data_IF_697064633973
#
_entry.id   IF_697064633973
#
_cell.length_a   1.000
_cell.length_b   1.000
_cell.length_c   1.000
_cell.angle_alpha   90.00
_cell.angle_beta   90.00
_cell.angle_gamma   90.00
#
_symmetry.space_group_name_H-M   'P 1'
#
loop_
_entity.id
_entity.type
_entity.pdbx_description
1 polymer ?
#
# COMPACT_ATOMS: atom_id res chain seq x y z
N UNK A 1 5.66 1.59 15.31
CA UNK A 1 5.92 2.48 14.08
C UNK A 1 6.25 3.86 14.26
N UNK A 2 7.58 4.23 13.74
CA UNK A 2 7.48 5.66 13.82
C UNK A 2 7.31 6.57 12.40
N UNK A 3 6.79 7.58 12.35
CA UNK A 3 6.80 8.36 11.16
C UNK A 3 7.32 8.49 10.14
N UNK A 4 8.88 9.12 10.54
CA UNK A 4 9.99 8.56 9.77
C UNK A 4 10.15 7.70 9.03
N UNK A 5 9.61 6.19 9.55
CA UNK A 5 9.80 4.94 8.71
C UNK A 5 8.73 4.63 7.75
N UNK A 6 7.38 5.61 7.72
CA UNK A 6 6.38 5.60 7.07
C UNK A 6 6.69 6.29 5.37
N UNK A 7 7.09 7.49 6.01
CA UNK A 7 7.51 8.63 5.20
C UNK A 7 8.85 8.08 3.80
N UNK A 8 9.58 7.49 4.59
CA UNK A 8 10.66 7.06 3.93
C UNK A 8 10.12 5.54 3.19
N UNK A 9 9.57 5.07 3.63
CA UNK A 9 8.95 3.64 3.13
C UNK A 9 7.65 4.31 1.40
N UNK A 10 7.10 4.80 1.51
CA UNK A 10 6.00 5.28 0.93
C UNK A 10 6.76 6.89 -0.54
N UNK A 11 7.38 7.17 0.20
CA UNK A 11 8.03 8.09 -0.85
C UNK A 11 9.12 7.16 -1.62
N UNK A 12 9.66 6.00 -1.67
CA UNK A 12 10.58 5.38 -2.18
C UNK A 12 9.80 4.69 -3.03
N UNK A 13 8.29 4.25 -2.88
CA UNK A 13 7.62 3.46 -3.77
C UNK A 13 6.79 4.76 -5.41
N UNK A 14 7.17 4.43 -6.27
CA UNK A 14 7.03 5.33 -7.92
C UNK A 14 5.64 5.49 -7.92
N UNK A 15 4.74 4.53 -7.72
CA UNK A 15 2.97 5.13 -7.63
C UNK A 15 2.36 5.55 -6.56
N UNK A 16 3.29 5.47 -5.16
CA UNK A 16 2.80 6.31 -4.13
C UNK A 16 3.47 7.70 -3.98
N UNK A 17 4.98 8.04 -5.06
CA UNK A 17 5.62 9.57 -4.75
C UNK A 17 4.24 10.47 -5.12
N UNK A 18 3.21 10.24 -6.32
CA UNK A 18 2.89 11.15 -6.78
C UNK A 18 1.37 11.52 -6.03
N UNK A 19 0.80 10.48 -5.39
CA UNK A 19 -0.57 10.39 -4.26
C UNK A 19 -0.21 10.71 -2.86
N UNK A 20 1.25 10.57 -2.59
CA UNK A 20 1.40 10.00 -1.13
C UNK A 20 1.92 11.26 -0.17
N UNK A 21 1.08 12.45 0.27
CA UNK A 21 1.33 13.65 0.61
C UNK A 21 2.38 14.01 2.16
N UNK A 22 2.36 12.52 3.18
CA UNK A 22 3.55 12.61 3.85
C UNK A 22 2.25 11.97 5.31
N UNK A 23 3.20 12.48 6.47
CA UNK A 23 2.43 12.02 7.34
C UNK A 23 2.22 13.14 8.10
N UNK A 24 1.24 13.43 9.04
CA UNK A 24 0.61 14.19 10.01
C UNK A 24 0.07 14.00 11.13
N UNK A 25 0.26 14.93 12.23
CA UNK A 25 -0.81 14.95 13.10
C UNK A 25 -2.11 15.76 13.13
N UNK A 26 -2.94 14.73 14.21
CA UNK A 26 -4.55 14.93 14.31
C UNK A 26 -4.70 16.62 13.96
N UNK A 27 -3.71 17.92 14.36
CA UNK A 27 -4.10 18.82 14.27
C UNK A 27 -3.45 19.54 13.54
N UNK A 28 -2.89 18.88 12.05
CA UNK A 28 -1.95 19.21 11.27
C UNK A 28 -2.12 18.38 10.03
N UNK A 29 -3.44 17.70 10.14
CA UNK A 29 -3.92 17.42 8.50
C UNK A 29 -3.85 18.18 7.76
N UNK A 30 -3.51 18.34 6.41
CA UNK A 30 -3.24 19.46 5.17
C UNK A 30 -4.67 19.43 4.70
N UNK A 31 -5.47 20.66 3.95
CA UNK A 31 -6.37 20.62 2.98
C UNK A 31 -6.22 19.33 1.48
N UNK A 32 -6.55 18.67 1.96
CA UNK A 32 -6.55 17.48 0.96
C UNK A 32 -7.61 17.95 -0.46
N UNK A 33 -8.39 18.46 -0.71
CA UNK A 33 -9.13 19.24 -1.46
C UNK A 33 -8.08 20.19 -2.85
N UNK A 34 -7.15 20.32 -2.19
CA UNK A 34 -5.77 20.97 -3.03
C UNK A 34 -5.36 20.10 -3.94
N UNK A 35 -6.07 18.69 -3.94
CA UNK A 35 -4.90 17.89 -4.49
C UNK A 35 -6.02 17.09 -5.78
N UNK A 36 -6.13 16.51 -6.96
CA UNK A 36 -6.88 15.45 -7.66
C UNK A 36 -7.11 14.09 -6.73
N UNK A 37 -5.75 13.91 -6.15
CA UNK A 37 -5.38 12.74 -5.86
C UNK A 37 -4.84 12.72 -4.58
N UNK A 38 -4.90 12.24 -3.46
CA UNK A 38 -3.94 12.15 -2.28
C UNK A 38 -4.01 10.99 -1.64
N UNK A 39 -3.07 10.74 -0.21
CA UNK A 39 -3.13 9.98 0.42
C UNK A 39 -2.07 10.43 2.24
N UNK A 40 -2.64 10.72 2.66
CA UNK A 40 -1.95 10.99 3.93
C UNK A 40 -1.96 10.10 5.29
N UNK A 41 -0.94 9.80 6.21
CA UNK A 41 -0.83 8.93 6.96
C UNK A 41 -0.81 9.77 8.18
N UNK A 42 -2.06 9.48 9.37
CA UNK A 42 -2.37 10.27 10.07
C UNK A 42 -2.18 9.63 11.25
N UNK A 43 -1.28 10.88 12.46
CA UNK A 43 -1.31 10.28 14.07
C UNK A 43 -2.23 10.40 14.69
N UNK A 44 -2.59 10.03 15.30
CA UNK A 44 -3.87 10.45 16.47
C UNK A 44 -3.97 11.09 17.17
N UNK A 45 -3.02 11.02 17.71
CA UNK A 45 -2.33 12.17 18.42
C UNK A 45 -1.36 13.51 17.83
N UNK A 46 -2.10 14.85 19.03
CA UNK A 46 -1.43 15.83 18.45
C UNK A 46 -0.21 16.26 18.05
N UNK A 47 0.40 17.33 17.51
CA UNK A 47 1.97 17.48 17.06
C UNK A 47 2.60 17.66 18.22
N UNK A 48 1.83 17.99 19.41
CA UNK A 48 2.64 18.06 20.53
C UNK A 48 2.89 16.29 21.46
N UNK A 49 2.23 15.58 20.74
CA UNK A 49 2.34 14.38 21.59
C UNK A 49 3.25 13.57 21.41
N UNK A 50 2.89 12.07 21.72
CA UNK A 50 4.08 11.28 21.56
C UNK A 50 3.80 10.55 20.28
N UNK A 51 2.63 9.97 19.89
CA UNK A 51 2.14 9.79 19.01
C UNK A 51 1.27 8.24 19.05
N UNK A 52 0.35 7.95 18.82
CA UNK A 52 -0.88 6.89 19.64
C UNK A 52 -0.95 5.86 18.33
N UNK A 53 -1.53 6.08 17.63
CA UNK A 53 -1.89 5.44 16.26
C UNK A 53 -2.14 5.53 15.13
N UNK A 54 -1.89 5.07 14.14
CA UNK A 54 -1.80 5.33 12.98
C UNK A 54 -2.78 5.17 11.84
N UNK A 55 -3.77 6.40 11.07
CA UNK A 55 -4.84 5.96 10.20
C UNK A 55 -4.51 6.87 8.75
N UNK A 56 -4.95 5.68 7.82
CA UNK A 56 -4.77 6.41 6.34
C UNK A 56 -6.21 7.44 5.81
N UNK A 57 -5.83 8.51 5.32
CA UNK A 57 -6.60 9.24 4.51
C UNK A 57 -6.29 8.84 3.50
N UNK A 58 -6.69 8.69 2.04
CA UNK A 58 -7.07 8.77 0.64
C UNK A 58 -7.77 9.40 0.20
N UNK A 59 -7.48 10.28 -0.50
CA UNK A 59 -8.52 11.45 -1.31
C UNK A 59 -8.57 10.51 -2.75
N UNK A 60 -10.13 10.77 -3.68
CA UNK A 60 -9.85 10.61 -4.78
C UNK A 60 -10.93 11.15 -5.44
N UNK A 61 -11.39 11.81 -6.67
CA UNK A 61 -12.81 12.22 -6.78
C UNK A 61 -13.81 12.88 -5.84
N UNK A 62 -13.40 13.91 -5.07
CA UNK A 62 -14.40 14.59 -4.04
C UNK A 62 -14.60 13.74 -2.69
N UNK A 63 -14.26 12.26 -3.14
CA UNK A 63 -14.66 11.27 -1.49
C UNK A 63 -13.05 11.04 -0.84
N UNK A 64 -13.39 10.69 0.28
CA UNK A 64 -12.47 10.62 1.31
C UNK A 64 -12.69 9.04 1.59
N UNK A 65 -11.66 8.12 1.65
CA UNK A 65 -11.47 6.95 2.44
C UNK A 65 -10.88 7.04 3.77
N UNK A 66 -11.29 6.97 4.87
CA UNK A 66 -11.22 6.95 5.98
C UNK A 66 -10.41 5.72 6.51
N UNK A 67 -9.65 4.88 6.29
CA UNK A 67 -9.35 3.67 7.03
C UNK A 67 -8.26 3.64 8.77
N UNK A 68 -8.84 2.46 9.05
CA UNK A 68 -8.54 2.46 10.65
C UNK A 68 -8.31 0.65 10.42
N UNK A 69 -7.02 0.55 10.75
CA UNK A 69 -6.90 -1.37 10.73
C UNK A 69 -7.81 -2.26 11.93
N UNK A 70 -8.47 -0.78 12.74
CA UNK A 70 -9.02 -2.08 14.34
C UNK A 70 -10.72 -1.14 13.74
N UNK A 71 -10.84 -0.99 11.84
CA UNK A 71 -12.40 -0.65 11.97
C UNK A 71 -12.95 0.23 12.63
N UNK A 72 -12.70 1.13 13.25
CA UNK A 72 -13.21 2.03 13.87
C UNK A 72 -14.03 3.06 12.98
N UNK A 73 -14.70 3.94 13.50
CA UNK A 73 -15.34 5.16 13.11
C UNK A 73 -14.79 6.34 13.20
N UNK A 74 -14.72 7.67 12.71
CA UNK A 74 -13.93 8.74 12.73
C UNK A 74 -14.12 8.99 13.90
N UNK A 75 -15.80 9.19 14.49
CA UNK A 75 -16.00 9.63 15.75
C UNK A 75 -15.53 8.98 16.84
N UNK A 76 -14.92 8.11 17.22
CA UNK A 76 -13.96 7.44 18.18
C UNK A 76 -12.44 7.96 18.56
N UNK A 77 -12.45 8.94 17.52
CA UNK A 77 -11.21 9.42 17.87
C UNK A 77 -11.35 11.31 18.12
N UNK A 78 -10.40 11.94 18.44
CA UNK A 78 -10.45 13.36 18.48
C UNK A 78 -11.06 14.39 17.85
N UNK A 79 -11.66 15.53 17.94
CA UNK A 79 -12.59 16.24 17.28
C UNK A 79 -11.72 16.81 15.90
N UNK A 80 -10.21 17.05 16.67
CA UNK A 80 -9.53 17.59 15.04
C UNK A 80 -9.64 16.37 13.86
N UNK A 81 -9.66 14.75 14.28
CA UNK A 81 -10.13 13.62 13.19
C UNK A 81 -11.52 14.03 13.02
N UNK A 82 -12.24 14.02 13.93
CA UNK A 82 -14.12 13.52 13.43
C UNK A 82 -14.24 14.71 12.45
N UNK A 83 -14.03 16.07 13.05
CA UNK A 83 -14.57 17.58 12.02
C UNK A 83 -14.30 17.54 11.12
N UNK A 84 -12.67 17.01 10.60
CA UNK A 84 -11.85 16.99 9.83
C UNK A 84 -12.13 15.96 8.42
N UNK A 85 -12.81 15.00 8.83
CA UNK A 85 -13.62 13.81 7.31
C UNK A 85 -15.09 14.18 7.50
N UNK A 86 -15.77 14.93 8.25
CA UNK A 86 -17.13 15.50 8.23
C UNK A 86 -16.83 16.49 7.32
N UNK A 87 -16.04 17.08 6.93
CA UNK A 87 -16.36 18.12 5.70
C UNK A 87 -16.28 17.62 4.00
N UNK A 88 -16.66 16.15 4.21
CA UNK A 88 -16.09 15.49 3.02
C UNK A 88 -17.06 14.10 3.44
N UNK A 89 -17.50 13.91 1.65
CA UNK A 89 -18.19 12.68 1.57
C UNK A 89 -17.20 11.44 2.00
N UNK A 90 -17.25 10.31 3.01
CA UNK A 90 -16.56 9.50 2.99
C UNK A 90 -17.13 8.22 3.52
N UNK A 91 -16.08 7.47 3.06
CA UNK A 91 -16.84 6.00 3.27
C UNK A 91 -15.32 5.49 4.39
N UNK A 92 -15.91 4.84 5.21
CA UNK A 92 -15.00 3.53 6.56
C UNK A 92 -14.57 2.33 5.54
N UNK A 93 -13.67 1.80 6.21
CA UNK A 93 -13.68 0.53 6.23
C UNK A 93 -14.08 -0.41 7.76
N UNK A 94 -15.60 -0.78 8.10
CA UNK A 94 -16.17 -1.02 9.48
C UNK A 94 -15.79 -2.58 10.18
N UNK A 95 -14.66 -2.72 9.22
CA UNK A 95 -13.78 -4.40 9.82
C UNK A 95 -12.84 -4.05 10.34
N UNK A 96 -12.41 -4.96 11.95
CA UNK A 96 -11.36 -5.05 11.90
C UNK A 96 -10.44 -5.96 11.55
N UNK A 97 -9.43 -5.53 10.95
CA UNK A 97 -8.28 -6.21 10.24
C UNK A 97 -7.02 -6.63 11.03
N UNK A 98 -6.88 -5.78 12.65
CA UNK A 98 -5.29 -5.80 13.05
C UNK A 98 -6.15 -6.18 14.72
N UNK A 99 -5.34 -7.07 15.03
CA UNK A 99 -5.68 -7.83 16.74
C UNK A 99 -4.96 -7.49 17.58
N UNK A 100 -6.07 -6.51 18.59
CA UNK A 100 -5.64 -5.24 19.65
C UNK A 100 -4.37 -5.53 20.01
N UNK A 101 -3.74 -6.32 20.61
CA UNK A 101 -2.69 -6.23 20.77
C UNK A 101 -0.74 -6.17 19.89
N UNK A 102 -1.47 -6.13 18.83
CA UNK A 102 -0.89 -5.67 17.55
C UNK A 102 -0.03 -4.02 17.30
N UNK A 103 0.81 -4.03 17.21
CA UNK A 103 1.34 -2.65 16.88
C UNK A 103 1.61 -1.98 15.55
N UNK A 104 0.97 -2.51 14.52
CA UNK A 104 1.33 -3.45 13.43
C UNK A 104 0.27 -2.08 12.31
N UNK A 105 -0.56 -0.88 13.29
CA UNK A 105 -1.44 0.08 12.31
C UNK A 105 -0.86 0.71 11.17
N UNK A 106 0.48 1.01 11.45
CA UNK A 106 1.31 1.81 10.71
C UNK A 106 1.81 0.88 9.10
N UNK A 107 2.02 -0.22 9.33
CA UNK A 107 2.15 -0.87 8.16
C UNK A 107 1.17 -1.61 7.31
N UNK A 108 -0.09 -1.85 8.16
CA UNK A 108 -1.74 -1.37 7.36
C UNK A 108 -1.84 -0.49 6.72
N UNK A 109 -1.65 1.38 7.20
CA UNK A 109 -1.58 2.00 6.46
C UNK A 109 -0.71 2.05 5.05
N UNK A 110 0.46 1.51 5.40
CA UNK A 110 1.97 1.51 3.94
C UNK A 110 1.24 0.15 2.98
N UNK A 111 0.43 -0.66 3.39
CA UNK A 111 -0.28 -2.11 2.87
C UNK A 111 -1.68 -0.94 1.67
N UNK A 112 -2.60 -0.67 2.23
CA UNK A 112 -3.37 -0.16 1.74
C UNK A 112 -3.34 1.24 0.86
N UNK A 113 -1.96 2.12 1.60
CA UNK A 113 -2.43 3.44 0.58
C UNK A 113 -1.30 2.30 -0.68
N UNK A 114 -0.48 1.45 -0.77
CA UNK A 114 0.17 0.95 -1.56
C UNK A 114 -0.55 0.52 -2.52
N UNK A 115 -1.52 -0.43 -2.24
CA UNK A 115 -2.78 -1.35 -3.61
C UNK A 115 -3.66 -0.15 -3.86
N UNK A 116 -3.79 0.80 -2.99
CA UNK A 116 -4.66 2.17 -3.87
C UNK A 116 -3.72 2.60 -4.98
N UNK A 117 -2.37 3.14 -4.84
CA UNK A 117 -1.55 3.53 -5.81
C UNK A 117 -1.31 2.44 -6.57
N UNK A 118 -1.70 0.66 -6.58
CA UNK A 118 -1.44 -0.11 -7.47
C UNK A 118 -2.98 -0.25 -8.40
N UNK A 119 -3.64 0.87 -8.00
CA UNK A 119 -5.04 0.62 -8.53
C UNK A 119 -6.47 -0.33 -8.26
N UNK A 120 -5.98 -0.78 -6.73
CA UNK A 120 -7.11 -1.85 -6.54
C UNK A 120 -7.73 -0.65 -5.83
N UNK A 121 -9.71 -1.31 -5.54
CA UNK A 121 -10.63 -0.50 -4.77
C UNK A 121 -10.06 -0.40 -3.33
N UNK A 122 -10.64 0.00 -2.60
CA UNK A 122 -11.14 -0.05 -1.08
C UNK A 122 -11.46 -1.24 -0.88
N UNK A 123 -12.56 -2.10 -1.81
CA UNK A 123 -13.59 -3.09 -2.20
C UNK A 123 -12.43 -4.05 -1.88
N UNK A 124 -11.55 -4.65 -2.87
CA UNK A 124 -11.15 -5.55 -3.24
C UNK A 124 -9.53 -5.32 -2.26
N UNK A 125 -8.88 -4.28 -1.77
CA UNK A 125 -8.15 -4.18 -0.79
C UNK A 125 -8.27 -4.81 1.01
N UNK A 126 -9.50 -4.72 0.69
CA UNK A 126 -10.24 -5.35 1.86
C UNK A 126 -10.84 -6.98 1.78
N UNK A 127 -11.11 -7.19 0.52
CA UNK A 127 -10.94 -8.53 0.13
C UNK A 127 -9.69 -9.25 0.42
N UNK A 128 -8.90 -8.18 0.08
CA UNK A 128 -7.17 -9.14 -0.12
C UNK A 128 -6.96 -9.42 1.35
N UNK A 129 -6.92 -8.48 2.31
CA UNK A 129 -6.70 -8.47 3.42
C UNK A 129 -7.52 -9.38 4.32
N UNK A 130 -9.05 -9.60 3.77
CA UNK A 130 -9.55 -10.52 4.55
C UNK A 130 -9.23 -11.72 4.64
N UNK A 131 -8.88 -12.25 3.77
CA UNK A 131 -9.23 -13.50 2.51
C UNK A 131 -7.47 -14.02 2.72
N UNK A 132 -6.42 -13.18 3.88
CA UNK A 132 -4.97 -14.07 4.41
C UNK A 132 -5.25 -14.71 5.12
N UNK A 133 -4.95 -15.97 4.92
CA UNK A 133 -5.06 -17.05 5.79
C UNK A 133 -3.91 -16.49 6.72
N UNK A 134 -4.00 -17.27 7.85
CA UNK A 134 -3.73 -17.38 9.40
C UNK A 134 -3.42 -15.72 9.91
N UNK A 135 -2.40 -15.54 10.93
CA UNK A 135 -2.22 -14.46 11.35
C UNK A 135 -1.58 -12.98 10.20
N UNK A 136 -3.21 -12.11 9.77
CA UNK A 136 -3.06 -11.43 9.32
C UNK A 136 -1.51 -10.05 9.82
N UNK A 137 -1.33 -9.72 10.86
CA UNK A 137 -0.91 -8.88 11.46
C UNK A 137 1.06 -9.17 11.43
N UNK A 138 1.36 -10.82 11.09
CA UNK A 138 2.34 -11.31 10.55
C UNK A 138 2.83 -10.91 9.43
N UNK A 139 0.98 -11.37 8.63
CA UNK A 139 1.62 -11.53 7.01
C UNK A 139 1.77 -10.41 6.49
N UNK A 140 1.24 -8.82 7.07
CA UNK A 140 1.19 -7.52 6.65
C UNK A 140 2.75 -6.79 7.27
N UNK A 141 2.86 -7.49 8.30
CA UNK A 141 4.80 -7.11 8.46
C UNK A 141 5.64 -7.83 8.17
N UNK A 142 5.30 -8.85 7.47
CA UNK A 142 6.63 -9.62 6.86
C UNK A 142 6.82 -9.06 5.50
N UNK A 143 5.28 -8.75 4.84
CA UNK A 143 5.06 -8.14 3.63
C UNK A 143 5.99 -6.53 3.41
N UNK A 144 6.00 -6.01 4.22
CA UNK A 144 6.83 -4.77 4.63
C UNK A 144 8.27 -5.15 4.81
N UNK A 145 8.39 -6.20 5.33
CA UNK A 145 10.39 -6.50 5.75
C UNK A 145 10.45 -6.63 4.28
N UNK A 146 10.00 -7.59 3.77
CA UNK A 146 10.41 -8.07 2.09
C UNK A 146 10.55 -6.98 1.16
N UNK A 147 9.08 -6.07 1.05
CA UNK A 147 9.47 -4.79 0.04
C UNK A 147 10.31 -4.27 0.60
N UNK A 148 10.83 -3.53 2.13
CA UNK A 148 11.96 -2.81 2.32
C UNK A 148 12.91 -3.21 2.23
N UNK A 149 13.66 -4.87 2.33
CA UNK A 149 15.32 -5.55 1.62
C UNK A 149 15.01 -5.17 0.17
N UNK A 150 13.80 -5.16 -0.78
CA UNK A 150 14.00 -5.17 -1.94
C UNK A 150 14.44 -3.64 -2.06
N UNK A 151 13.36 -3.01 -2.18
CA UNK A 151 13.72 -1.07 -1.75
C UNK A 151 15.11 -0.79 -1.58
N UNK A 152 15.77 -1.61 -0.31
CA UNK A 152 17.33 -1.22 0.14
C UNK A 152 18.57 -1.84 -1.37
N UNK A 153 17.90 -3.01 -1.36
CA UNK A 153 18.51 -3.46 -3.28
C UNK A 153 18.62 -2.50 -4.12
N UNK A 154 17.50 -2.11 -4.40
CA UNK A 154 17.42 -1.67 -5.44
C UNK A 154 17.76 0.00 -5.66
N UNK A 155 18.08 0.94 -4.28
CA UNK A 155 18.60 2.05 -3.71
C UNK A 155 20.29 2.00 -4.29
N UNK A 156 20.80 0.58 -4.03
CA UNK A 156 22.23 0.35 -3.99
C UNK A 156 22.68 0.30 -5.69
N UNK A 157 21.74 0.52 -6.49
CA UNK A 157 22.08 0.14 -7.76
C UNK A 157 22.39 2.01 -8.62
N UNK A 158 23.55 1.20 -8.98
CA UNK A 158 24.31 2.84 -9.36
C UNK A 158 23.43 3.80 -10.51
N UNK A 159 22.96 2.47 -11.49
CA UNK A 159 22.53 3.09 -12.77
C UNK A 159 21.19 3.69 -12.57
N UNK A 160 20.74 5.11 -12.99
CA UNK A 160 19.37 5.96 -12.41
C UNK A 160 18.42 5.46 -13.82
N UNK A 161 18.77 5.02 -15.00
CA UNK A 161 17.98 4.79 -15.75
C UNK A 161 17.35 2.71 -15.44
N UNK A 162 18.51 1.95 -14.90
CA UNK A 162 18.08 1.07 -13.99
C UNK A 162 17.00 0.86 -12.72
N UNK A 163 17.30 2.07 -11.65
CA UNK A 163 16.74 2.48 -10.67
C UNK A 163 15.39 2.33 -11.02
N UNK A 164 15.03 3.58 -11.94
CA UNK A 164 13.69 4.12 -12.56
C UNK A 164 12.77 2.68 -13.03
N UNK A 165 13.99 1.51 -13.81
CA UNK A 165 13.26 0.30 -14.50
C UNK A 165 12.12 -0.35 -13.16
N UNK A 166 13.50 -0.58 -12.26
CA UNK A 166 13.59 -1.59 -11.19
C UNK A 166 12.41 -0.93 -10.08
N UNK A 167 12.18 0.03 -10.15
CA UNK A 167 11.00 0.55 -9.37
C UNK A 167 9.71 0.01 -10.19
N UNK A 168 9.58 -0.66 -11.22
CA UNK A 168 8.50 -0.81 -12.47
C UNK A 168 8.43 -2.46 -12.25
N UNK A 169 9.37 -2.83 -11.97
CA UNK A 169 10.08 -4.37 -11.38
C UNK A 169 9.59 -5.25 -10.11
N UNK A 170 9.78 -3.82 -9.11
CA UNK A 170 8.88 -4.22 -7.75
C UNK A 170 7.53 -4.32 -7.97
N UNK A 171 6.62 -3.75 -8.95
CA UNK A 171 5.66 -3.80 -9.06
C UNK A 171 5.43 -5.36 -9.53
N UNK A 172 6.01 -6.05 -10.30
CA UNK A 172 6.25 -7.04 -11.34
C UNK A 172 6.52 -8.30 -10.35
N UNK A 173 6.82 -8.11 -8.95
CA UNK A 173 7.42 -8.80 -7.84
C UNK A 173 6.82 -8.88 -6.54
N UNK A 174 6.17 -7.66 -6.79
CA UNK A 174 4.65 -7.56 -5.36
C UNK A 174 3.66 -7.72 -6.27
N UNK A 175 3.48 -7.82 -7.14
CA UNK A 175 2.24 -8.49 -7.69
C UNK A 175 2.03 -10.28 -8.03
N UNK A 176 3.51 -10.91 -8.01
CA UNK A 176 3.55 -12.29 -7.83
C UNK A 176 2.98 -12.56 -5.97
N UNK A 177 3.69 -11.80 -5.04
CA UNK A 177 3.27 -12.35 -3.86
C UNK A 177 1.59 -11.76 -3.72
N UNK A 178 1.11 -10.95 -4.57
CA UNK A 178 -0.65 -10.81 -4.67
C UNK A 178 -1.12 -11.53 -5.75
N UNK A 179 -0.58 -12.45 -6.67
CA UNK A 179 -0.81 -13.58 -7.67
C UNK A 179 -0.57 -14.91 -6.71
N UNK A 180 0.74 -15.26 -5.99
CA UNK A 180 0.83 -16.23 -4.72
C UNK A 180 -0.89 -16.16 -3.80
N UNK A 181 -1.38 -15.02 -3.68
CA UNK A 181 -2.97 -14.92 -3.22
C UNK A 181 -3.75 -15.22 -3.72
N UNK A 182 -3.57 -15.47 -5.26
CA UNK A 182 -4.44 -16.18 -5.97
C UNK A 182 -4.56 -17.61 -6.73
N UNK A 183 -3.19 -18.19 -6.36
CA UNK A 183 -2.84 -19.83 -6.62
C UNK A 183 -3.38 -20.77 -5.08
N UNK A 184 -3.77 -19.83 -3.79
CA UNK A 184 -4.07 -20.80 -3.16
C UNK A 184 -5.86 -21.52 -3.13
N UNK A 185 -5.70 -22.86 -3.14
CA UNK A 185 -6.42 -23.25 -3.95
C UNK A 185 -7.59 -23.86 -3.14
N UNK A 186 -8.48 -23.39 -4.38
CA UNK A 186 -10.15 -23.31 -3.62
C UNK A 186 -10.41 -24.85 -3.81
N UNK A 187 -11.31 -25.16 -2.48
CA UNK A 187 -11.53 -26.46 -2.64
C UNK A 187 -13.17 -25.98 -2.85
N UNK A 188 -13.53 -26.01 -4.22
CA UNK A 188 -15.11 -26.44 -4.51
C UNK A 188 -15.29 -25.91 -5.55
N UNK A 189 -16.03 -27.07 -6.86
CA UNK A 189 -15.75 -26.98 -8.17
C UNK A 189 -16.72 -25.50 -8.80
N UNK A 190 -16.58 -24.75 -9.74
CA UNK A 190 -17.57 -24.31 -11.15
C UNK A 190 -16.18 -24.03 -11.90
N UNK A 191 -16.61 -24.67 -13.10
CA UNK A 191 -16.41 -24.34 -14.86
C UNK A 191 -17.02 -22.89 -15.24
N UNK A 192 -15.57 -21.69 -15.19
CA UNK A 192 -16.03 -20.91 -16.10
C UNK A 192 -15.26 -20.66 -16.92
N UNK A 193 -14.47 -20.87 -18.25
CA UNK A 193 -14.16 -20.59 -18.92
C UNK A 193 -14.42 -18.93 -19.55
N UNK A 194 -12.83 -18.12 -19.42
CA UNK A 194 -12.96 -16.53 -19.69
C UNK A 194 -12.02 -16.41 -20.54
N UNK A 195 -12.78 -15.99 -21.71
CA UNK A 195 -12.11 -15.38 -23.18
C UNK A 195 -11.15 -14.44 -23.36
N UNK A 196 -9.83 -14.47 -23.58
CA UNK A 196 -8.29 -13.92 -23.78
C UNK A 196 -8.70 -12.80 -24.62
N UNK A 197 -9.06 -11.68 -24.47
CA UNK A 197 -8.94 -10.00 -24.24
C UNK A 197 -9.44 -8.80 -24.05
N UNK A 198 -8.62 -8.57 -23.16
CA UNK A 198 -8.74 -6.68 -23.11
C UNK A 198 -7.82 -6.96 -21.53
N UNK A 199 -6.22 -6.86 -22.14
CA UNK A 199 -6.24 -5.53 -21.07
C UNK A 199 -4.97 -4.63 -21.88
N UNK A 200 -4.32 -3.74 -21.93
CA UNK A 200 -3.65 -2.49 -22.79
C UNK A 200 -2.04 -2.69 -22.26
N UNK A 201 -1.51 -3.66 -22.89
CA UNK A 201 -0.15 -3.48 -23.11
C UNK A 201 0.59 -3.27 -23.93
N UNK A 202 0.69 -1.95 -23.78
CA UNK A 202 2.14 -1.12 -24.37
C UNK A 202 3.03 -0.56 -23.41
N UNK A 203 4.47 -0.65 -23.01
CA UNK A 203 5.47 -0.20 -22.35
C UNK A 203 6.33 -1.16 -21.48
N UNK A 204 5.67 -2.51 -21.33
CA UNK A 204 6.55 -3.71 -20.70
C UNK A 204 7.15 -4.52 -21.57
N UNK A 205 7.11 -4.95 -22.74
CA UNK A 205 7.33 -6.09 -23.79
C UNK A 205 8.97 -6.04 -24.32
N UNK A 206 9.54 -4.96 -24.12
CA UNK A 206 10.62 -4.51 -24.69
C UNK A 206 12.23 -4.31 -23.65
N UNK A 207 11.88 -4.33 -22.28
CA UNK A 207 12.48 -4.44 -21.80
C UNK A 207 13.06 -5.69 -20.91
N UNK A 208 12.20 -6.68 -21.37
CA UNK A 208 11.90 -7.88 -20.41
C UNK A 208 12.79 -8.81 -22.05
N UNK A 209 13.13 -8.91 -23.20
CA UNK A 209 14.46 -9.43 -23.74
C UNK A 209 15.33 -8.78 -23.93
N UNK A 210 15.67 -7.55 -23.57
CA UNK A 210 16.93 -7.08 -22.50
C UNK A 210 17.61 -7.37 -21.58
N UNK A 211 16.94 -7.41 -20.42
CA UNK A 211 17.04 -8.25 -19.29
C UNK A 211 17.44 -9.81 -19.21
N UNK A 212 17.01 -10.59 -20.23
CA UNK A 212 17.19 -12.10 -19.64
C UNK A 212 18.50 -11.99 -20.60
N UNK A 213 18.74 -11.46 -21.61
CA UNK A 213 20.60 -11.31 -21.93
C UNK A 213 21.61 -11.06 -21.10
N UNK A 214 21.17 -10.39 -20.18
CA UNK A 214 21.87 -9.58 -19.25
C UNK A 214 21.96 -10.91 -18.04
N UNK A 215 20.54 -11.45 -17.53
CA UNK A 215 20.90 -12.50 -16.39
C UNK A 215 21.52 -13.70 -16.90
N UNK A 216 21.35 -14.20 -18.30
CA UNK A 216 21.88 -15.18 -18.72
C UNK A 216 23.36 -15.25 -18.47
N UNK A 217 24.14 -13.81 -18.14
CA UNK A 217 25.60 -14.20 -17.90
C UNK A 217 25.97 -13.94 -16.54
N UNK A 218 24.80 -14.41 -15.53
CA UNK A 218 25.10 -14.33 -14.11
C UNK A 218 25.05 -15.90 -13.83
N UNK A 219 25.29 -16.74 -14.82
CA UNK A 219 25.36 -18.32 -14.31
C UNK A 219 27.49 -18.71 -14.26
N UNK A 220 27.02 -19.73 -13.47
CA UNK A 220 28.50 -20.18 -13.12
C UNK A 220 29.95 -19.02 -12.81
N UNK A 221 30.17 -19.11 -11.63
CA UNK A 221 31.07 -19.83 -10.73
C UNK A 221 31.19 -20.01 -9.01
N UNK A 222 30.84 -20.94 -8.47
CA UNK A 222 31.30 -21.38 -7.32
C UNK A 222 31.06 -21.14 -5.95
#
# INVERSE_FOLDING_TARGET
MEAGTIVKFLNCCQPCEVVFKGVFAADKIPDMCLYEKAACVINTDVSTGRGEHWLLFYYEDGKLEFFDSFGRSPEDFNDYISNYVKRFTYETNPIKLQSDESEVCGHYCICYCLLRCLGHSKENILQILLNIEGDRDEYVYQSYKICKEILKKLQSIQNDKMKKCCTGLFFNRIVPIINTLRSLPNNSESNVSIDGNSMPWCYTVTCYERLELSAAAISLDV
#
